data_IF_353514539418
#
_entry.id   IF_353514539418
#
_cell.length_a   1.000
_cell.length_b   1.000
_cell.length_c   1.000
_cell.angle_alpha   90.00
_cell.angle_beta   90.00
_cell.angle_gamma   90.00
#
_symmetry.space_group_name_H-M   'P 1'
#
loop_
_entity.id
_entity.type
_entity.pdbx_description
1 polymer ?
#
# COMPACT_ATOMS: atom_id res chain seq x y z
N UNK A 1 1.85 -41.41 45.21
CA UNK A 1 3.17 -40.57 46.09
C UNK A 1 3.24 -39.45 45.47
N UNK A 2 3.11 -38.16 46.11
CA UNK A 2 3.89 -37.60 46.66
C UNK A 2 4.44 -36.23 45.20
N UNK A 3 3.46 -35.27 45.29
CA UNK A 3 4.05 -33.99 45.86
C UNK A 3 5.50 -33.23 45.00
N UNK A 4 5.45 -32.25 44.52
CA UNK A 4 6.35 -31.14 44.69
C UNK A 4 5.93 -29.99 43.87
N UNK A 5 5.08 -29.23 43.73
CA UNK A 5 5.77 -27.58 45.00
C UNK A 5 6.54 -26.97 44.33
N UNK A 6 6.02 -26.00 43.98
CA UNK A 6 6.18 -24.77 44.00
C UNK A 6 7.74 -23.65 43.78
N UNK A 7 7.47 -22.76 42.57
CA UNK A 7 8.93 -22.03 42.57
C UNK A 7 8.04 -20.31 42.22
N UNK A 8 7.16 -19.84 42.69
CA UNK A 8 6.96 -18.57 42.69
C UNK A 8 7.87 -17.35 42.97
N UNK A 9 8.62 -16.85 41.71
CA UNK A 9 9.55 -15.69 41.57
C UNK A 9 9.05 -14.38 42.34
N UNK A 10 9.16 -13.89 43.02
CA UNK A 10 8.72 -12.49 43.07
C UNK A 10 9.86 -11.41 42.51
N UNK A 11 8.98 -10.77 41.50
CA UNK A 11 9.34 -9.79 40.82
C UNK A 11 9.59 -8.20 41.34
N UNK A 12 10.92 -8.43 41.86
CA UNK A 12 11.67 -6.96 42.21
C UNK A 12 10.97 -5.76 41.31
N UNK A 13 10.77 -4.73 42.86
CA UNK A 13 10.20 -3.26 42.28
C UNK A 13 11.76 -2.42 42.75
N UNK A 14 12.47 -1.83 41.38
CA UNK A 14 13.11 -0.84 41.14
C UNK A 14 13.55 -0.57 39.90
N UNK A 15 13.12 0.61 39.62
CA UNK A 15 13.94 2.39 40.25
C UNK A 15 13.73 3.15 39.53
N UNK A 16 13.26 4.48 39.82
CA UNK A 16 12.64 5.62 39.15
C UNK A 16 14.07 6.08 38.33
N UNK A 17 14.08 6.30 37.17
CA UNK A 17 14.99 7.30 36.28
C UNK A 17 14.26 8.09 35.49
N UNK A 18 13.83 9.48 35.62
CA UNK A 18 13.13 10.29 35.05
C UNK A 18 14.20 10.76 34.40
N UNK A 19 14.21 10.60 32.87
CA UNK A 19 15.24 11.75 31.96
C UNK A 19 14.01 12.55 31.14
N UNK A 20 13.15 13.52 31.65
CA UNK A 20 12.58 14.38 31.02
C UNK A 20 13.34 14.84 30.22
N UNK A 21 13.64 14.73 28.79
CA UNK A 21 14.21 15.77 27.77
C UNK A 21 13.28 15.93 26.24
N UNK A 22 12.54 16.96 25.90
CA UNK A 22 12.46 17.40 24.94
C UNK A 22 11.14 16.59 24.31
N UNK A 23 9.92 16.86 24.68
CA UNK A 23 8.58 17.07 24.18
C UNK A 23 8.44 18.57 23.07
N UNK A 24 9.40 18.01 21.83
CA UNK A 24 8.50 19.36 20.64
C UNK A 24 7.44 18.10 19.92
N UNK A 25 6.07 18.57 20.29
CA UNK A 25 5.15 18.38 19.33
C UNK A 25 5.56 18.47 17.71
N UNK A 26 6.15 17.69 17.59
CA UNK A 26 6.00 17.16 15.72
C UNK A 26 4.39 16.56 15.77
N UNK A 27 3.66 17.37 15.74
CA UNK A 27 2.24 17.10 15.45
C UNK A 27 1.73 17.37 14.15
N UNK A 28 2.79 16.39 12.78
CA UNK A 28 2.15 16.12 11.65
C UNK A 28 0.60 15.35 12.32
N UNK A 29 0.12 16.21 12.17
CA UNK A 29 -1.62 16.02 12.09
C UNK A 29 -1.56 14.84 11.20
N UNK A 30 -1.80 13.26 11.69
CA UNK A 30 -1.88 12.11 10.74
C UNK A 30 -3.20 12.45 10.23
N UNK A 31 -3.66 13.21 9.37
CA UNK A 31 -4.79 13.17 8.56
C UNK A 31 -5.56 11.86 7.84
N UNK A 32 -5.61 11.00 8.56
CA UNK A 32 -5.75 9.65 8.61
C UNK A 32 -6.32 9.71 6.84
N UNK A 33 -5.62 9.52 5.86
CA UNK A 33 -5.98 9.42 4.05
C UNK A 33 -6.89 8.88 4.28
N UNK A 34 -7.87 9.32 3.81
CA UNK A 34 -9.75 8.62 3.60
C UNK A 34 -8.90 7.61 2.59
N UNK A 35 -9.52 6.19 2.46
CA UNK A 35 -9.51 5.23 1.33
C UNK A 35 -10.00 5.73 0.04
N UNK A 36 -8.85 5.84 -1.04
CA UNK A 36 -9.15 5.82 -2.27
C UNK A 36 -9.56 5.01 -3.15
N UNK A 37 -10.27 4.88 -4.01
CA UNK A 37 -10.48 4.00 -5.32
C UNK A 37 -10.29 4.21 -6.29
N UNK A 38 -9.35 3.87 -7.02
CA UNK A 38 -8.24 3.69 -8.41
C UNK A 38 -9.08 3.39 -9.63
N UNK A 39 -9.97 4.17 -10.49
CA UNK A 39 -10.67 3.97 -11.52
C UNK A 39 -10.16 3.90 -12.78
N UNK A 40 -9.83 3.20 -13.73
CA UNK A 40 -9.22 3.27 -15.26
C UNK A 40 -10.59 2.49 -16.15
N UNK A 41 -10.99 3.70 -17.31
CA UNK A 41 -11.48 3.04 -18.37
C UNK A 41 -10.74 1.96 -19.42
N UNK A 42 -11.45 0.97 -18.86
CA UNK A 42 -11.48 -0.52 -19.91
C UNK A 42 -13.03 -0.91 -20.78
N UNK A 43 -12.79 -1.30 -21.65
CA UNK A 43 -13.72 -1.42 -23.06
C UNK A 43 -15.24 -1.06 -22.79
N UNK A 44 -14.84 0.25 -22.76
CA UNK A 44 -16.07 1.51 -22.43
C UNK A 44 -16.60 1.49 -20.89
N UNK A 45 -16.41 0.51 -20.09
CA UNK A 45 -16.34 1.02 -18.17
C UNK A 45 -16.00 1.43 -17.83
N UNK A 46 -16.07 2.02 -16.32
CA UNK A 46 -15.25 1.94 -15.31
C UNK A 46 -15.07 1.13 -14.47
N UNK A 47 -13.24 0.87 -14.60
CA UNK A 47 -13.26 -0.14 -13.48
C UNK A 47 -12.27 0.04 -12.44
N UNK A 48 -12.93 -0.43 -11.10
CA UNK A 48 -11.76 0.17 -10.18
C UNK A 48 -10.69 -1.28 -10.04
N UNK A 49 -9.57 -0.38 -10.29
CA UNK A 49 -8.26 -1.73 -10.61
C UNK A 49 -7.16 -1.26 -9.15
N UNK A 50 -7.47 -0.51 -8.11
CA UNK A 50 -6.73 -0.48 -6.96
C UNK A 50 -7.34 0.06 -5.99
N UNK A 51 -6.53 0.29 -4.92
CA UNK A 51 -6.65 1.33 -3.80
C UNK A 51 -5.78 1.64 -3.17
N UNK A 52 -5.78 3.42 -2.75
CA UNK A 52 -5.01 4.23 -1.74
C UNK A 52 -5.49 3.49 -0.45
N UNK A 53 -4.47 3.27 0.04
CA UNK A 53 -5.15 2.94 1.71
C UNK A 53 -3.48 3.27 2.75
N UNK A 54 -4.21 3.41 3.72
CA UNK A 54 -3.06 3.89 4.71
C UNK A 54 -2.68 2.25 5.72
N UNK A 55 -1.64 1.78 5.88
CA UNK A 55 -1.07 1.27 6.70
C UNK A 55 0.12 0.99 7.34
N UNK A 56 -0.14 1.31 9.27
CA UNK A 56 1.15 1.39 9.71
C UNK A 56 1.50 2.61 9.47
N UNK A 57 0.52 4.13 9.38
CA UNK A 57 1.40 5.20 8.99
C UNK A 57 1.66 5.47 7.52
N UNK A 58 1.47 4.35 6.54
CA UNK A 58 2.06 4.59 5.18
C UNK A 58 1.01 4.65 4.32
N UNK A 59 1.30 5.14 3.08
CA UNK A 59 0.01 5.28 2.25
C UNK A 59 0.81 3.83 1.17
N UNK A 60 -0.15 3.04 1.03
CA UNK A 60 0.02 1.83 0.17
C UNK A 60 -0.88 2.28 -0.84
N UNK A 61 -0.56 1.03 -2.00
CA UNK A 61 -1.60 0.75 -3.28
C UNK A 61 -1.85 -0.73 -3.00
N UNK A 62 -3.29 -0.93 -2.74
CA UNK A 62 -3.77 -2.37 -1.82
C UNK A 62 -4.88 -3.10 -3.60
N UNK A 63 -4.56 -4.58 -3.78
CA UNK A 63 -5.52 -4.88 -4.56
C UNK A 63 -5.83 -5.93 -3.82
N UNK A 64 -7.58 -5.73 -3.39
CA UNK A 64 -7.91 -6.97 -2.93
C UNK A 64 -8.68 -8.57 -4.13
N UNK A 65 -7.95 -9.13 -4.24
CA UNK A 65 -7.86 -10.56 -4.42
C UNK A 65 -9.28 -11.42 -4.38
N UNK A 66 -10.15 -11.68 -5.64
CA UNK A 66 -11.31 -11.98 -4.91
C UNK A 66 -12.13 -13.03 -5.99
N UNK A 67 -10.80 -13.71 -6.08
CA UNK A 67 -11.41 -15.42 -7.04
C UNK A 67 -11.00 -14.97 -8.64
N UNK A 68 -10.15 -13.82 -8.31
CA UNK A 68 -10.12 -13.31 -10.22
C UNK A 68 -9.52 -14.67 -10.91
N UNK A 69 -9.95 -15.05 -11.88
CA UNK A 69 -9.20 -16.23 -12.91
C UNK A 69 -8.47 -15.76 -13.59
N UNK A 70 -6.81 -16.45 -13.17
CA UNK A 70 -5.45 -16.21 -14.18
C UNK A 70 -4.92 -15.62 -12.93
N UNK A 71 -5.18 -14.77 -11.75
CA UNK A 71 -4.12 -14.07 -11.11
C UNK A 71 -3.06 -15.64 -10.01
N UNK A 72 -3.26 -17.08 -10.53
CA UNK A 72 -2.81 -17.84 -9.64
C UNK A 72 -0.93 -17.71 -9.73
N UNK A 73 -0.59 -17.18 -10.96
CA UNK A 73 1.14 -16.88 -11.12
C UNK A 73 1.91 -15.34 -11.12
N UNK A 74 1.05 -14.74 -11.24
CA UNK A 74 1.34 -13.45 -11.50
C UNK A 74 0.09 -12.03 -11.40
N UNK A 75 -0.36 -11.35 -10.40
CA UNK A 75 -0.51 -9.96 -10.24
C UNK A 75 -0.36 -9.10 -11.17
N UNK A 76 -1.27 -7.99 -12.33
CA UNK A 76 -0.90 -6.86 -12.86
C UNK A 76 -1.57 -5.67 -12.24
N UNK A 77 -1.34 -4.53 -12.98
CA UNK A 77 -1.82 -3.21 -12.22
C UNK A 77 -1.83 -2.36 -13.62
N UNK A 78 -2.62 -1.41 -14.08
CA UNK A 78 -2.09 -0.28 -15.43
C UNK A 78 -1.32 0.94 -14.69
N UNK A 79 -0.46 0.33 -15.37
CA UNK A 79 0.55 2.14 -15.43
C UNK A 79 0.36 2.80 -14.93
N UNK A 80 -0.77 3.53 -15.33
CA UNK A 80 -1.09 4.87 -15.31
C UNK A 80 -1.75 4.91 -13.52
N UNK A 81 -2.02 4.26 -13.30
CA UNK A 81 -2.38 3.39 -11.55
C UNK A 81 -1.11 3.51 -11.04
N UNK A 82 -0.13 2.61 -10.73
CA UNK A 82 0.71 2.56 -10.57
C UNK A 82 2.22 4.30 -10.50
N UNK A 83 2.34 4.82 -11.10
CA UNK A 83 2.47 6.05 -11.38
C UNK A 83 1.64 7.29 -10.57
N UNK A 84 0.32 6.97 -10.91
CA UNK A 84 -0.40 7.83 -9.71
C UNK A 84 0.30 7.50 -8.46
N UNK A 85 -0.27 6.32 -8.23
CA UNK A 85 0.72 6.26 -6.31
C UNK A 85 2.01 6.31 -6.11
N UNK A 86 2.40 6.61 -7.09
CA UNK A 86 4.23 7.01 -7.10
C UNK A 86 4.40 8.43 -6.79
N UNK A 87 3.39 8.51 -7.65
CA UNK A 87 3.16 10.67 -7.45
C UNK A 87 2.69 10.78 -5.93
N UNK A 88 1.91 10.39 -5.12
CA UNK A 88 1.09 10.17 -4.05
C UNK A 88 2.52 9.90 -2.89
N UNK A 89 3.55 9.39 -3.07
CA UNK A 89 4.57 9.24 -1.95
C UNK A 89 4.27 7.70 -1.25
N UNK A 90 3.52 6.47 -2.34
CA UNK A 90 2.93 5.34 -2.01
C UNK A 90 4.72 4.51 -2.48
N UNK A 91 5.11 3.72 -1.82
CA UNK A 91 6.47 2.99 -1.51
C UNK A 91 6.23 1.17 -1.75
N UNK A 92 4.69 0.97 -1.18
CA UNK A 92 4.76 -0.29 -0.99
C UNK A 92 3.36 -0.90 -1.93
N UNK A 93 3.32 -1.91 -2.70
CA UNK A 93 2.45 -2.51 -2.98
C UNK A 93 1.97 -3.45 -2.48
N UNK A 94 0.30 -4.16 -2.02
CA UNK A 94 0.14 -5.17 -1.21
C UNK A 94 -1.14 -5.69 -2.17
N UNK A 95 -0.99 -6.97 -2.21
CA UNK A 95 -2.16 -8.06 -2.32
C UNK A 95 -2.56 -8.93 -1.80
N UNK A 96 -4.18 -8.75 -1.25
CA UNK A 96 -5.05 -8.83 -0.03
C UNK A 96 -5.77 -10.13 -0.41
N UNK A 97 -5.62 -11.50 0.08
CA UNK A 97 -6.37 -12.38 -0.41
C UNK A 97 -7.63 -12.31 0.89
N UNK A 98 -8.84 -11.81 0.43
CA UNK A 98 -9.60 -12.06 0.98
C UNK A 98 -9.95 -13.46 2.11
N UNK A 99 -9.86 -14.22 0.84
CA UNK A 99 -10.85 -15.74 0.97
C UNK A 99 -9.91 -16.62 1.84
N UNK A 100 -8.62 -16.44 1.89
CA UNK A 100 -7.43 -17.12 2.58
C UNK A 100 -6.90 -16.07 3.33
N UNK A 101 -7.36 -15.54 3.71
CA UNK A 101 -6.94 -14.15 5.25
C UNK A 101 -5.21 -14.13 5.05
N UNK A 102 -4.47 -13.95 3.70
CA UNK A 102 -3.55 -13.76 3.66
C UNK A 102 -2.92 -12.61 2.95
N UNK A 103 -1.88 -12.02 2.80
CA UNK A 103 -1.22 -10.74 2.10
C UNK A 103 -0.19 -11.04 1.51
N UNK A 104 0.31 -10.31 0.58
CA UNK A 104 1.56 -10.03 0.25
C UNK A 104 2.26 -8.68 -0.43
N UNK A 105 3.32 -8.42 -0.20
CA UNK A 105 3.89 -7.01 -0.34
C UNK A 105 5.21 -7.21 -1.23
N UNK A 106 5.33 -5.93 -2.12
CA UNK A 106 6.80 -5.71 -3.01
C UNK A 106 7.08 -4.25 -2.76
N UNK A 107 7.67 -3.57 -3.21
CA UNK A 107 8.26 -2.08 -3.22
C UNK A 107 7.69 -2.12 -4.76
N UNK A 108 7.19 -0.89 -4.80
CA UNK A 108 7.45 -0.69 -6.11
C UNK A 108 8.49 -0.40 -7.21
N UNK A 109 9.44 0.13 -6.46
CA UNK A 109 10.78 0.67 -7.05
C UNK A 109 10.95 -1.17 -7.76
N UNK A 110 11.14 -2.25 -6.86
CA UNK A 110 11.11 -3.01 -6.98
C UNK A 110 9.93 -4.13 -8.17
N UNK A 111 8.95 -3.88 -8.17
CA UNK A 111 8.13 -4.28 -9.23
C UNK A 111 8.18 -3.51 -10.52
N UNK A 112 9.06 -2.59 -10.35
CA UNK A 112 9.12 -1.86 -11.75
C UNK A 112 10.30 -2.77 -12.62
N UNK A 113 11.26 -3.08 -11.70
CA UNK A 113 12.73 -3.29 -11.84
C UNK A 113 12.57 -4.98 -12.84
N UNK A 114 11.87 -5.58 -11.20
CA UNK A 114 11.60 -7.16 -11.38
C UNK A 114 9.87 -7.79 -12.33
N UNK A 115 9.06 -6.80 -12.50
CA UNK A 115 8.08 -6.54 -13.40
C UNK A 115 8.26 -7.00 -14.59
N UNK A 116 6.93 -6.99 -15.41
CA UNK A 116 7.29 -6.68 -17.10
C UNK A 116 6.25 -6.16 -17.40
N UNK A 117 5.91 -5.57 -18.66
CA UNK A 117 4.96 -4.97 -19.55
C UNK A 117 4.41 -5.58 -20.18
N UNK A 118 2.97 -6.02 -19.97
CA UNK A 118 2.36 -6.72 -21.10
C UNK A 118 1.69 -5.68 -22.42
N UNK A 119 1.47 -6.33 -23.58
CA UNK A 119 1.08 -5.46 -24.31
C UNK A 119 -0.32 -5.07 -24.11
N UNK A 120 -0.68 -4.99 -23.15
CA UNK A 120 -2.06 -4.36 -22.87
C UNK A 120 -2.01 -3.04 -21.98
N UNK A 121 -0.49 -3.06 -21.67
CA UNK A 121 -0.22 -1.65 -20.91
C UNK A 121 0.26 -1.76 -19.18
N UNK A 122 -0.15 -3.30 -18.91
CA UNK A 122 -0.13 -3.35 -17.01
C UNK A 122 1.54 -3.26 -16.87
N UNK A 123 1.43 -3.46 -15.75
CA UNK A 123 2.76 -3.86 -15.14
C UNK A 123 2.69 -5.26 -14.78
N UNK A 124 2.87 -5.75 -14.75
CA UNK A 124 2.71 -7.82 -13.95
C UNK A 124 3.81 -8.32 -13.30
N UNK A 125 3.68 -8.54 -12.31
CA UNK A 125 4.92 -9.31 -11.10
C UNK A 125 4.19 -10.24 -11.07
N UNK A 126 5.18 -11.22 -10.65
CA UNK A 126 5.14 -12.26 -10.22
C UNK A 126 4.87 -12.96 -8.70
N UNK A 127 3.63 -13.40 -8.51
CA UNK A 127 3.56 -13.80 -6.60
C UNK A 127 4.74 -14.51 -6.23
N UNK A 128 5.70 -15.18 -6.68
CA UNK A 128 6.77 -15.46 -6.02
C UNK A 128 7.90 -14.01 -5.59
N UNK A 129 7.70 -13.11 -6.50
CA UNK A 129 8.81 -12.15 -5.90
C UNK A 129 8.52 -11.30 -4.63
N UNK A 130 6.70 -11.61 -4.24
CA UNK A 130 6.63 -10.82 -3.31
C UNK A 130 6.62 -11.25 -2.01
N UNK A 131 6.93 -10.91 -1.32
CA UNK A 131 7.06 -11.13 0.31
C UNK A 131 5.59 -11.62 1.01
N UNK A 132 5.08 -12.51 1.89
CA UNK A 132 4.27 -12.30 2.79
C UNK A 132 4.11 -11.65 3.94
N UNK A 133 3.29 -10.57 3.72
CA UNK A 133 2.93 -9.68 5.31
C UNK A 133 2.02 -10.22 5.57
N UNK A 134 1.62 -9.38 7.06
CA UNK A 134 0.20 -9.75 7.94
C UNK A 134 -0.84 -9.15 6.98
N UNK A 135 -1.98 -9.74 7.12
CA UNK A 135 -3.61 -9.17 6.36
C UNK A 135 -3.98 -8.45 7.57
N UNK A 136 -4.29 -7.29 6.51
CA UNK A 136 -4.74 -6.13 7.54
C UNK A 136 -6.38 -6.20 7.21
N UNK A 137 -7.14 -5.89 7.55
CA UNK A 137 -8.68 -4.91 7.30
C UNK A 137 -8.26 -3.57 6.55
N UNK A 138 -9.30 -3.11 5.91
CA UNK A 138 -8.78 -1.80 4.68
C UNK A 138 -10.04 -1.00 4.80
N UNK A 139 -10.28 0.04 5.59
CA UNK A 139 -11.31 1.01 5.54
C UNK A 139 -11.96 0.78 3.52
N UNK A 140 -13.54 1.29 4.02
CA UNK A 140 -14.13 1.38 2.37
C UNK A 140 -13.22 2.24 1.75
N UNK A 141 -13.06 2.53 0.33
CA UNK A 141 -12.80 3.64 -0.37
C UNK A 141 -13.75 4.96 0.08
N UNK A 142 -13.76 5.60 -0.01
CA UNK A 142 -14.48 7.13 0.54
C UNK A 142 -15.08 8.22 -1.04
N UNK A 143 -13.89 8.23 -1.52
CA UNK A 143 -13.44 8.79 -2.47
C UNK A 143 -13.21 7.73 -3.77
N UNK A 144 -13.47 7.96 -5.04
CA UNK A 144 -12.62 7.81 -5.92
C UNK A 144 -12.19 8.52 -6.86
N UNK A 145 -11.05 7.80 -7.74
CA UNK A 145 -10.07 9.21 -9.04
C UNK A 145 -10.32 8.35 -9.97
N UNK A 146 -10.53 8.86 -11.24
CA UNK A 146 -10.71 8.24 -12.28
C UNK A 146 -9.21 8.32 -13.33
N UNK A 147 -8.46 7.32 -13.52
CA UNK A 147 -7.46 7.84 -14.16
C UNK A 147 -7.43 7.86 -15.34
N UNK A 148 -8.35 7.77 -16.07
CA UNK A 148 -8.59 7.68 -17.78
C UNK A 148 -8.26 6.34 -18.30
N UNK A 149 -7.94 6.40 -19.17
CA UNK A 149 -7.61 5.01 -20.31
C UNK A 149 -6.18 4.18 -19.68
N UNK A 150 -5.97 3.09 -19.54
CA UNK A 150 -4.96 1.80 -19.12
C UNK A 150 -4.23 2.30 -19.90
N UNK A 151 -3.81 2.91 -21.43
CA UNK A 151 -3.18 2.68 -22.36
C UNK A 151 -2.35 4.06 -22.59
N UNK A 152 -2.93 4.81 -21.71
CA UNK A 152 -2.26 6.01 -21.59
C UNK A 152 -0.88 6.73 -22.11
N UNK A 153 -0.68 6.60 -22.97
CA UNK A 153 0.99 6.89 -23.23
C UNK A 153 1.82 7.52 -21.81
N UNK A 154 3.50 7.56 -22.28
CA UNK A 154 3.74 7.96 -20.76
C UNK A 154 3.17 10.03 -20.63
N UNK A 155 2.59 10.19 -19.27
CA UNK A 155 2.17 11.44 -18.82
C UNK A 155 3.43 11.59 -18.53
N UNK A 156 4.33 12.95 -19.60
CA UNK A 156 4.97 13.39 -18.74
C UNK A 156 4.07 14.32 -17.94
N UNK A 157 4.70 13.81 -16.74
CA UNK A 157 4.24 14.94 -15.93
C UNK A 157 5.12 16.28 -15.52
N UNK A 158 4.69 17.12 -16.26
CA UNK A 158 4.87 18.47 -16.59
C UNK A 158 4.21 19.19 -14.98
N UNK A 159 4.93 18.92 -14.09
CA UNK A 159 5.20 19.72 -12.94
C UNK A 159 4.96 20.96 -13.30
N UNK A 160 3.97 21.48 -13.60
CA UNK A 160 4.05 22.98 -13.66
C UNK A 160 4.35 23.60 -12.08
N UNK A 161 5.78 23.63 -11.56
CA UNK A 161 6.44 24.57 -11.18
C UNK A 161 5.42 25.99 -11.18
N UNK A 162 5.01 26.45 -11.23
CA UNK A 162 4.73 28.09 -11.18
C UNK A 162 5.96 28.44 -10.23
N UNK A 163 6.33 29.10 -10.90
CA UNK A 163 7.55 30.31 -10.15
C UNK A 163 6.88 31.33 -9.74
N UNK A 164 6.12 31.61 -9.00
CA UNK A 164 5.76 33.13 -8.58
C UNK A 164 6.94 33.67 -8.64
N UNK A 165 6.95 34.71 -9.34
CA UNK A 165 8.21 36.10 -9.52
C UNK A 165 7.73 36.94 -9.40
N UNK A 166 7.26 37.19 -8.17
CA UNK A 166 7.12 38.48 -7.41
C UNK A 166 8.66 39.20 -7.88
N UNK A 167 8.24 41.03 -8.13
CA UNK A 167 9.15 41.53 -8.16
C UNK A 167 8.26 42.91 -7.99
#
# INVERSE_FOLDING_TARGET
MACAEKGCRPWQAGGVARHEHGMGPSAHAHSSTAALALQIRKRGRWLTVAKLVELDGEPVLGVAWRNQKGTSKAVSLPLVAVAYAEAHGVRRFVLRDDRLGTAKTIALADMRRRGWIGADGELYIKLEDMMPTPWRPWAYAERVVRLGEAKAAPVQLRLGLEVGNDR
#
